data_IF_232332937632
#
_entry.id   IF_232332937632
#
_cell.length_a   1.000
_cell.length_b   1.000
_cell.length_c   1.000
_cell.angle_alpha   90.00
_cell.angle_beta   90.00
_cell.angle_gamma   90.00
#
_symmetry.space_group_name_H-M   'P 1'
#
loop_
_entity.id
_entity.type
_entity.pdbx_description
1 polymer ?
#
# COMPACT_ATOMS: atom_id res chain seq x y z
N UNK A 1 1.87 35.37 6.98
CA UNK A 1 2.52 34.66 6.22
C UNK A 1 1.97 33.62 6.04
N UNK A 2 0.64 33.18 4.73
CA UNK A 2 -0.01 32.30 4.26
C UNK A 2 1.48 31.19 3.65
N UNK A 3 1.47 30.00 4.31
CA UNK A 3 2.35 29.20 3.74
C UNK A 3 2.21 28.77 2.40
N UNK A 4 3.46 29.06 1.70
CA UNK A 4 3.42 29.10 0.31
C UNK A 4 3.11 27.55 -0.52
N UNK A 5 1.79 26.91 -0.33
CA UNK A 5 1.59 25.22 -0.94
C UNK A 5 2.65 25.12 -1.82
N UNK A 6 3.68 24.84 -2.04
CA UNK A 6 4.19 24.02 -3.33
C UNK A 6 3.48 23.47 -3.76
N UNK A 7 3.11 22.93 -4.92
CA UNK A 7 2.57 22.30 -5.83
C UNK A 7 3.15 21.23 -6.55
N UNK A 8 3.54 20.88 -6.29
CA UNK A 8 4.68 19.17 -6.75
C UNK A 8 3.98 18.25 -7.71
N UNK A 9 4.37 18.56 -8.50
CA UNK A 9 3.91 17.34 -9.99
C UNK A 9 4.54 16.32 -10.05
N UNK A 10 3.95 15.30 -9.87
CA UNK A 10 4.40 14.18 -9.90
C UNK A 10 3.81 12.87 -10.78
N UNK A 11 4.34 12.35 -11.59
CA UNK A 11 3.77 10.96 -12.56
C UNK A 11 2.90 10.26 -11.85
N UNK A 12 2.35 9.44 -12.27
CA UNK A 12 0.89 8.26 -11.27
C UNK A 12 2.00 7.16 -11.03
N UNK A 13 3.02 6.56 -11.92
CA UNK A 13 4.01 5.88 -11.26
C UNK A 13 5.03 6.16 -10.40
N UNK A 14 5.16 7.46 -9.98
CA UNK A 14 5.82 7.81 -8.69
C UNK A 14 4.59 8.16 -7.64
N UNK A 15 3.64 8.29 -7.87
CA UNK A 15 2.43 8.05 -6.69
C UNK A 15 1.94 7.25 -6.15
N UNK A 16 2.04 6.00 -7.58
CA UNK A 16 1.73 4.67 -6.87
C UNK A 16 3.65 4.12 -6.04
N UNK A 17 4.25 4.64 -6.12
CA UNK A 17 5.02 3.85 -5.69
C UNK A 17 5.21 4.67 -3.90
N UNK A 18 5.00 5.96 -4.11
CA UNK A 18 4.87 6.57 -2.51
C UNK A 18 3.61 5.90 -1.83
N UNK A 19 2.42 5.46 -2.73
CA UNK A 19 1.60 5.10 -1.60
C UNK A 19 1.84 3.29 -1.32
N UNK A 20 2.57 2.58 -2.09
CA UNK A 20 2.96 1.10 -1.99
C UNK A 20 4.05 1.24 -0.61
N UNK A 21 4.99 2.37 -0.68
CA UNK A 21 5.99 2.72 0.53
C UNK A 21 5.14 2.87 1.66
N UNK A 22 4.57 3.67 1.88
CA UNK A 22 3.17 4.36 2.92
C UNK A 22 2.41 2.78 3.02
N UNK A 23 2.02 1.83 2.35
CA UNK A 23 1.56 0.86 2.95
C UNK A 23 2.18 0.01 3.45
N UNK A 24 3.86 -0.24 2.87
CA UNK A 24 4.39 -1.15 3.64
C UNK A 24 4.84 -0.93 5.11
N UNK A 25 4.44 0.85 5.31
CA UNK A 25 4.73 1.01 6.65
C UNK A 25 3.56 1.10 7.93
N UNK A 26 2.47 0.86 7.01
CA UNK A 26 1.20 0.55 7.97
C UNK A 26 1.47 -1.18 7.92
N UNK A 27 1.63 -1.66 7.12
CA UNK A 27 1.46 -3.63 7.32
C UNK A 27 2.72 -3.32 8.67
N UNK A 28 3.69 -3.01 8.64
CA UNK A 28 4.51 -3.28 9.57
C UNK A 28 4.05 -2.62 10.96
N UNK A 29 3.23 -1.70 11.23
CA UNK A 29 2.55 -0.85 11.99
C UNK A 29 1.50 -1.72 12.43
N UNK A 30 0.50 -2.46 11.62
CA UNK A 30 -0.37 -3.16 12.03
C UNK A 30 0.13 -4.32 12.31
N UNK A 31 1.34 -5.08 11.97
CA UNK A 31 1.76 -6.16 12.34
C UNK A 31 2.27 -6.06 13.89
N UNK A 32 3.09 -5.04 14.25
CA UNK A 32 3.52 -4.67 15.42
C UNK A 32 2.19 -4.57 16.74
N UNK A 33 0.99 -4.63 16.68
CA UNK A 33 -0.56 -4.85 17.07
C UNK A 33 -0.81 -5.98 16.86
N UNK A 34 -0.99 -6.73 16.13
CA UNK A 34 -1.29 -8.61 15.88
C UNK A 34 -0.22 -9.57 16.37
N UNK A 35 0.81 -9.17 15.90
CA UNK A 35 1.97 -10.03 16.24
C UNK A 35 3.12 -9.27 17.29
N UNK A 36 2.69 -8.75 18.60
CA UNK A 36 3.27 -8.29 19.38
C UNK A 36 4.59 -8.77 20.19
N UNK A 37 4.38 -10.41 19.99
CA UNK A 37 5.38 -11.05 20.57
C UNK A 37 6.84 -11.57 19.33
N UNK A 38 6.31 -10.90 18.46
CA UNK A 38 7.75 -11.38 17.61
C UNK A 38 8.60 -9.92 17.11
N UNK A 39 9.69 -10.74 17.26
CA UNK A 39 10.74 -9.49 16.92
C UNK A 39 10.39 -8.42 15.69
N UNK A 40 10.88 -6.86 15.94
CA UNK A 40 10.50 -6.18 14.61
C UNK A 40 11.46 -6.48 13.40
N UNK A 41 12.64 -7.38 13.03
CA UNK A 41 12.59 -7.84 11.69
C UNK A 41 12.68 -8.77 11.60
N UNK A 42 11.12 -9.94 12.20
CA UNK A 42 10.53 -10.82 11.39
C UNK A 42 8.69 -10.32 10.56
N UNK A 43 8.83 -8.91 11.68
CA UNK A 43 7.49 -8.24 11.19
C UNK A 43 7.62 -7.32 10.01
N UNK A 44 8.79 -7.18 9.78
CA UNK A 44 9.19 -5.88 8.44
C UNK A 44 9.45 -7.17 7.32
N UNK A 45 10.24 -8.18 7.46
CA UNK A 45 10.03 -9.57 6.81
C UNK A 45 8.53 -9.95 6.68
N UNK A 46 8.02 -10.03 7.29
CA UNK A 46 6.28 -10.12 6.82
C UNK A 46 5.78 -9.80 5.95
N UNK A 47 5.74 -8.02 6.43
CA UNK A 47 5.10 -6.91 5.67
C UNK A 47 6.05 -6.86 4.34
N UNK A 48 7.30 -7.47 3.85
CA UNK A 48 7.51 -7.26 3.43
C UNK A 48 6.88 -8.56 2.14
N UNK A 49 6.99 -9.34 2.03
CA UNK A 49 6.18 -10.60 2.21
C UNK A 49 4.86 -10.38 1.46
N UNK A 50 4.21 -9.55 1.98
CA UNK A 50 2.40 -9.28 2.18
C UNK A 50 2.55 -8.17 1.48
N UNK A 51 3.69 -7.57 0.93
CA UNK A 51 3.66 -6.34 -0.18
C UNK A 51 4.04 -6.78 -1.33
N UNK A 52 5.06 -7.84 -1.40
CA UNK A 52 5.59 -8.42 -2.59
C UNK A 52 4.69 -9.33 -3.26
N UNK A 53 3.50 -10.59 -2.34
CA UNK A 53 2.29 -10.86 -3.25
C UNK A 53 1.78 -10.05 -3.22
N UNK A 54 1.07 -9.28 -3.41
CA UNK A 54 0.35 -8.31 -3.69
C UNK A 54 0.57 -7.19 -5.02
N UNK A 55 1.79 -7.16 -5.14
CA UNK A 55 2.94 -6.28 -6.33
C UNK A 55 2.36 -8.12 -6.96
N UNK A 56 2.65 -9.08 -7.31
CA UNK A 56 3.25 -9.90 -8.00
C UNK A 56 1.16 -10.18 -8.64
N UNK A 57 0.58 -10.01 -7.92
CA UNK A 57 -0.91 -10.10 -8.46
C UNK A 57 -1.37 -9.29 -9.20
N UNK A 58 -1.34 -9.03 -10.67
CA UNK A 58 -1.59 -7.82 -11.58
C UNK A 58 -2.95 -7.42 -11.52
N UNK A 59 -4.24 -8.34 -11.43
CA UNK A 59 -5.87 -8.40 -10.85
C UNK A 59 -5.69 -7.29 -9.48
N UNK A 60 -4.71 -7.40 -8.92
CA UNK A 60 -4.83 -7.07 -7.51
C UNK A 60 -4.27 -5.42 -7.54
N UNK A 61 -3.48 -5.34 -8.40
CA UNK A 61 -2.64 -4.05 -8.49
C UNK A 61 -3.09 -3.26 -9.58
N UNK A 62 -3.53 -3.78 -10.45
CA UNK A 62 -4.82 -2.93 -11.54
C UNK A 62 -5.97 -2.19 -10.64
N UNK A 63 -6.87 -3.44 -9.86
CA UNK A 63 -7.69 -2.46 -8.84
C UNK A 63 -6.77 -1.07 -7.83
N UNK A 64 -6.24 -1.55 -7.19
CA UNK A 64 -5.37 -1.17 -6.61
C UNK A 64 -5.30 0.45 -7.19
N UNK A 65 -4.78 0.49 -8.30
CA UNK A 65 -4.36 1.80 -9.25
C UNK A 65 -5.69 2.40 -9.59
N UNK A 66 -6.91 1.82 -9.59
CA UNK A 66 -8.13 2.29 -9.89
C UNK A 66 -8.38 2.94 -9.10
N UNK A 67 -8.41 2.20 -7.52
CA UNK A 67 -8.66 3.18 -6.01
C UNK A 67 -7.94 4.43 -5.86
N UNK A 68 -6.63 4.02 -6.13
CA UNK A 68 -5.53 5.61 -6.11
C UNK A 68 -6.01 6.36 -7.12
N UNK A 69 -6.42 6.45 -7.90
CA UNK A 69 -6.41 6.98 -9.11
C UNK A 69 -7.92 8.07 -8.88
N UNK A 70 -8.95 7.06 -8.25
CA UNK A 70 -10.09 8.16 -7.83
C UNK A 70 -9.95 9.13 -6.83
N UNK A 71 -8.96 8.42 -5.30
CA UNK A 71 -8.74 9.30 -4.01
C UNK A 71 -7.84 10.53 -4.90
N UNK A 72 -7.03 10.18 -5.44
CA UNK A 72 -6.28 11.44 -6.20
C UNK A 72 -7.26 12.85 -7.13
N UNK A 73 -8.23 12.08 -7.89
CA UNK A 73 -9.38 12.89 -8.76
C UNK A 73 -10.33 13.40 -7.26
N UNK A 74 -9.79 13.20 -5.35
CA UNK A 74 -11.11 13.29 -4.83
C UNK A 74 -12.72 12.60 -4.85
N UNK A 75 -12.32 11.31 -5.16
CA UNK A 75 -13.77 10.49 -5.08
C UNK A 75 -13.27 9.23 -3.65
N UNK A 76 -13.91 9.76 -2.53
CA UNK A 76 -13.81 9.40 -1.86
C UNK A 76 -14.42 8.95 -1.18
N UNK A 77 -14.50 7.10 -0.84
CA UNK A 77 -15.81 6.78 0.25
C UNK A 77 -14.45 5.95 1.00
N UNK A 78 -16.04 5.78 2.24
CA UNK A 78 -15.22 5.85 3.38
C UNK A 78 -15.09 4.03 3.60
N UNK A 79 -15.22 3.58 2.73
CA UNK A 79 -15.15 2.18 2.65
C UNK A 79 -14.02 1.13 2.82
N UNK A 80 -13.26 0.38 3.68
CA UNK A 80 -11.72 -0.28 3.44
C UNK A 80 -12.02 -0.80 1.51
N UNK A 81 -10.90 -0.75 0.72
CA UNK A 81 -10.33 -1.08 0.09
C UNK A 81 -10.58 -2.83 -0.02
N UNK A 82 -11.41 -3.78 -0.51
CA UNK A 82 -10.87 -5.45 -0.25
C UNK A 82 -10.27 -5.77 -1.51
N UNK A 83 -8.96 -6.07 -1.20
CA UNK A 83 -9.00 -7.16 -2.66
C UNK A 83 -8.62 -8.84 -1.90
N UNK A 84 -8.87 -9.83 -2.56
CA UNK A 84 -8.39 -11.19 -2.65
C UNK A 84 -6.91 -11.31 -3.38
N UNK A 85 -5.67 -11.37 -2.19
CA UNK A 85 -4.18 -11.61 -2.79
C UNK A 85 -4.46 -13.56 -3.21
N UNK A 86 -4.24 -13.68 -4.22
CA UNK A 86 -3.75 -15.21 -5.01
C UNK A 86 -2.55 -15.54 -4.69
N UNK A 87 -2.01 -15.85 -3.65
CA UNK A 87 -0.53 -16.22 -3.41
C UNK A 87 -0.43 -17.66 -3.84
N UNK A 88 0.11 -17.02 -5.05
CA UNK A 88 0.48 -18.65 -6.19
C UNK A 88 1.08 -19.48 -5.07
N UNK A 89 0.40 -20.82 -5.79
CA UNK A 89 1.40 -22.41 -5.01
C UNK A 89 2.85 -21.67 -5.76
N UNK A 90 3.70 -21.82 -4.73
CA UNK A 90 5.33 -21.88 -5.02
C UNK A 90 5.54 -23.15 -5.79
N UNK A 91 5.06 -23.39 -7.12
CA UNK A 91 5.66 -24.80 -7.86
C UNK A 91 7.30 -24.22 -8.12
#
# INVERSE_FOLDING_TARGET
MSPQREIIRTDFDTAMDIYLDGMASGLCSALATWAPSLPEPVRDSMAADLLENLKADPLVMDGLRDEVMKRIRGIVTDEPWNATVFGGERR
#
